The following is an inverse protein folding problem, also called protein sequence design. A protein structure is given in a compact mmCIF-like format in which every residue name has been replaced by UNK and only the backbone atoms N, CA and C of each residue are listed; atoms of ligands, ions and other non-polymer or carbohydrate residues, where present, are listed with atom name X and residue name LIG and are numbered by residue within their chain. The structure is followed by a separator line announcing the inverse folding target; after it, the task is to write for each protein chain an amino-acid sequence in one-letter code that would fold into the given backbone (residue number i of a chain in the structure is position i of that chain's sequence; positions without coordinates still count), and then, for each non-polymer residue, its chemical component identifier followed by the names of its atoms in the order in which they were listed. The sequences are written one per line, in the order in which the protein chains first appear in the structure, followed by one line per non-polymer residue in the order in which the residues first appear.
data_IF_674983684209
#
_entry.id   IF_674983684209
#
_cell.length_a   1.000
_cell.length_b   1.000
_cell.length_c   1.000
_cell.angle_alpha   90.00
_cell.angle_beta   90.00
_cell.angle_gamma   90.00
#
_symmetry.space_group_name_H-M   'P 1'
#
loop_
_entity.id
_entity.type
_entity.pdbx_description
1 polymer ?
#
# COMPACT_ATOMS: atom_id res chain seq x y z
N UNK A 1 -2.55 -1.33 -33.71
CA UNK A 1 -2.43 -1.36 -32.19
C UNK A 1 -2.87 -2.74 -31.61
N UNK A 2 -2.35 -3.38 -31.27
CA UNK A 2 -2.78 -4.52 -30.99
C UNK A 2 -2.92 -4.86 -29.44
N UNK A 3 -4.60 -4.63 -29.28
CA UNK A 3 -5.16 -4.51 -27.97
C UNK A 3 -5.17 -5.65 -26.75
N UNK A 4 -4.08 -5.58 -25.71
CA UNK A 4 -4.11 -6.79 -24.87
C UNK A 4 -4.97 -7.80 -24.60
N UNK A 5 -6.83 -6.97 -24.53
CA UNK A 5 -7.93 -7.77 -24.21
C UNK A 5 -8.26 -8.24 -25.61
N UNK A 6 -8.32 -8.58 -26.58
CA UNK A 6 -8.17 -8.87 -27.82
C UNK A 6 -7.68 -10.51 -27.94
N UNK A 7 -6.32 -10.40 -27.46
CA UNK A 7 -5.41 -11.65 -27.73
C UNK A 7 -6.20 -13.07 -26.44
N UNK A 8 -6.24 -12.17 -25.50
CA UNK A 8 -7.37 -13.51 -24.45
C UNK A 8 -8.38 -13.58 -24.74
N UNK A 9 -8.93 -12.97 -25.54
CA UNK A 9 -10.27 -14.22 -26.35
C UNK A 9 -10.88 -15.02 -27.01
N UNK A 10 -9.22 -15.28 -27.76
CA UNK A 10 -9.36 -16.01 -28.99
C UNK A 10 -8.41 -17.44 -28.55
N UNK A 11 -8.31 -17.90 -27.23
CA UNK A 11 -7.64 -19.06 -26.59
C UNK A 11 -8.58 -20.33 -26.27
N UNK A 12 -9.85 -20.27 -26.16
CA UNK A 12 -10.62 -21.68 -25.99
C UNK A 12 -11.31 -21.82 -26.82
N UNK A 13 -10.66 -23.35 -27.43
CA UNK A 13 -11.70 -24.44 -27.99
C UNK A 13 -10.46 -25.67 -27.66
N UNK A 14 -11.44 -25.87 -27.10
CA UNK A 14 -11.18 -27.74 -27.22
C UNK A 14 -10.47 -28.34 -26.15
N UNK A 15 -11.32 -28.73 -24.46
CA UNK A 15 -11.69 -30.57 -23.76
C UNK A 15 -12.15 -30.02 -23.19
N UNK A 16 -13.35 -31.07 -22.90
CA UNK A 16 -14.15 -31.72 -21.71
C UNK A 16 -13.55 -32.76 -20.87
N UNK A 17 -12.63 -32.75 -20.04
CA UNK A 17 -12.55 -33.70 -18.99
C UNK A 17 -12.80 -32.80 -17.63
N UNK A 18 -13.92 -33.16 -16.79
CA UNK A 18 -14.32 -32.59 -15.47
C UNK A 18 -13.32 -33.78 -14.75
N UNK A 19 -12.04 -32.87 -14.30
CA UNK A 19 -11.71 -33.63 -12.95
C UNK A 19 -11.93 -32.23 -11.66
N UNK A 20 -12.23 -33.03 -10.86
CA UNK A 20 -12.68 -32.40 -9.69
C UNK A 20 -11.07 -31.06 -9.05
N UNK A 21 -11.04 -29.96 -9.80
CA UNK A 21 -9.62 -29.37 -8.85
C UNK A 21 -10.24 -29.13 -7.56
N UNK A 22 -9.80 -29.89 -6.52
CA UNK A 22 -9.62 -29.18 -5.19
C UNK A 22 -8.74 -27.74 -5.23
N UNK A 23 -9.67 -26.95 -4.80
CA UNK A 23 -9.38 -25.71 -4.81
C UNK A 23 -8.19 -25.64 -3.20
N UNK A 24 -7.40 -25.89 -3.73
CA UNK A 24 -6.18 -25.76 -2.81
C UNK A 24 -5.97 -23.98 -2.28
N UNK A 25 -6.94 -23.70 -1.41
CA UNK A 25 -6.50 -22.41 -1.37
C UNK A 25 -5.08 -22.35 -0.76
N UNK A 26 -4.02 -21.34 -1.39
CA UNK A 26 -2.92 -20.95 -1.41
C UNK A 26 -2.46 -20.57 0.45
N UNK A 27 -2.20 -21.25 1.14
CA UNK A 27 -1.87 -21.07 2.59
C UNK A 27 -0.68 -20.13 2.13
N UNK A 28 -0.26 -18.48 2.14
CA UNK A 28 0.49 -17.50 2.27
C UNK A 28 1.27 -18.31 3.26
N UNK A 29 2.78 -18.72 2.35
CA UNK A 29 3.91 -19.03 3.38
C UNK A 29 3.72 -18.03 4.20
N UNK A 30 4.65 -18.26 5.60
CA UNK A 30 5.16 -17.27 6.80
C UNK A 30 6.17 -16.73 5.96
N UNK A 31 5.76 -15.20 5.91
CA UNK A 31 6.95 -14.39 5.26
C UNK A 31 8.24 -14.66 5.57
N UNK A 32 9.61 -15.71 5.02
CA UNK A 32 10.37 -15.39 5.01
C UNK A 32 11.49 -13.99 5.53
N UNK A 33 12.15 -13.78 6.09
CA UNK A 33 12.87 -12.82 6.42
C UNK A 33 13.45 -12.07 4.93
N UNK A 34 13.62 -10.78 4.54
CA UNK A 34 14.00 -10.60 3.07
C UNK A 34 15.55 -11.27 3.29
N UNK A 35 15.77 -12.32 2.18
CA UNK A 35 16.72 -13.00 2.17
C UNK A 35 18.14 -11.86 1.41
N UNK A 36 18.09 -10.20 1.54
CA UNK A 36 18.79 -9.34 1.57
C UNK A 36 19.61 -9.38 3.23
N UNK A 37 20.73 -9.62 3.30
CA UNK A 37 21.24 -9.29 4.17
C UNK A 37 21.37 -7.63 4.58
N UNK A 38 21.62 -7.43 5.76
CA UNK A 38 21.54 -6.18 6.34
C UNK A 38 20.20 -5.37 7.01
N UNK A 39 19.48 -5.81 6.64
CA UNK A 39 18.10 -5.60 7.00
C UNK A 39 17.38 -6.34 8.42
N UNK A 40 18.04 -6.51 9.19
CA UNK A 40 17.47 -6.94 10.69
C UNK A 40 17.19 -6.16 11.77
N UNK A 41 15.51 -5.95 11.43
CA UNK A 41 14.97 -5.36 11.86
C UNK A 41 13.73 -5.88 12.65
N UNK A 42 13.17 -5.84 13.44
CA UNK A 42 11.83 -6.20 13.83
C UNK A 42 10.70 -5.86 12.91
N UNK A 43 9.88 -6.77 12.21
CA UNK A 43 8.96 -6.30 11.86
C UNK A 43 7.63 -5.97 12.91
N UNK A 44 6.75 -5.05 12.92
CA UNK A 44 5.44 -4.42 13.15
C UNK A 44 4.44 -5.43 13.25
N UNK A 45 3.55 -5.48 14.38
CA UNK A 45 2.51 -6.64 14.39
C UNK A 45 1.27 -5.15 14.03
N UNK A 46 0.70 -5.63 13.03
CA UNK A 46 -0.33 -4.69 12.26
C UNK A 46 -1.56 -6.00 12.11
N UNK A 47 -3.15 -5.42 12.17
CA UNK A 47 -4.33 -6.16 11.62
C UNK A 47 -4.03 -6.16 10.37
N UNK A 48 -4.70 -7.53 9.60
CA UNK A 48 -4.90 -7.47 8.30
C UNK A 48 -5.75 -6.16 7.86
N UNK A 49 -5.31 -5.83 6.35
CA UNK A 49 -6.23 -3.82 5.55
C UNK A 49 -6.03 -3.37 7.23
N UNK A 50 -5.07 -2.74 8.26
CA UNK A 50 -5.08 -1.83 8.54
C UNK A 50 -4.17 -0.40 7.92
N UNK A 51 -4.77 0.70 8.65
CA UNK A 51 -4.70 1.84 8.09
C UNK A 51 -3.54 3.01 8.86
N UNK A 52 -2.51 3.53 7.81
CA UNK A 52 -1.66 4.01 8.19
C UNK A 52 -1.64 5.82 8.03
N UNK A 53 -1.47 6.09 8.50
CA UNK A 53 -1.84 7.54 8.71
C UNK A 53 -0.79 8.48 9.22
N UNK A 54 0.02 9.37 8.29
CA UNK A 54 1.03 10.44 8.44
C UNK A 54 0.69 11.47 8.67
N UNK A 55 1.16 12.43 9.40
CA UNK A 55 0.50 13.76 9.61
C UNK A 55 2.11 14.51 10.11
N UNK A 56 1.98 15.45 9.42
CA UNK A 56 2.95 16.42 9.70
C UNK A 56 3.53 17.91 8.78
N UNK A 57 4.46 17.81 8.46
CA UNK A 57 4.83 19.48 7.99
C UNK A 57 5.92 19.14 6.51
N UNK A 58 6.50 20.21 6.01
CA UNK A 58 6.66 19.64 5.21
C UNK A 58 7.81 18.43 4.52
N UNK A 59 8.27 18.13 6.29
CA UNK A 59 9.13 16.70 6.30
C UNK A 59 8.35 15.71 5.53
N UNK A 60 7.24 15.33 6.00
CA UNK A 60 5.97 14.53 5.86
C UNK A 60 5.19 15.09 4.60
N UNK A 61 5.23 15.87 3.95
CA UNK A 61 4.21 16.77 2.75
C UNK A 61 5.33 15.64 1.60
N UNK A 62 6.41 16.68 1.36
CA UNK A 62 7.45 16.32 0.17
C UNK A 62 6.10 16.15 -1.19
N UNK A 63 5.25 17.08 -1.04
CA UNK A 63 4.32 17.18 -2.60
C UNK A 63 3.84 15.90 -2.83
N UNK A 64 2.99 15.15 -1.96
CA UNK A 64 2.21 14.13 -2.47
C UNK A 64 1.04 14.59 -2.59
N UNK A 65 0.29 13.61 -3.63
CA UNK A 65 -0.92 13.93 -4.78
C UNK A 65 -1.80 14.07 -3.84
N UNK A 66 -2.48 15.32 -3.63
CA UNK A 66 -3.69 16.03 -2.80
C UNK A 66 -5.12 15.65 -2.97
N UNK A 67 -4.92 14.88 -4.55
CA UNK A 67 -6.17 14.64 -4.90
C UNK A 67 -6.25 13.00 -5.44
N UNK A 68 -4.87 12.07 -4.54
CA UNK A 68 -5.07 10.95 -4.70
C UNK A 68 -5.27 9.85 -5.94
N UNK A 69 -5.70 10.70 -7.50
CA UNK A 69 -5.66 10.40 -8.92
C UNK A 69 -4.21 9.81 -9.37
N UNK A 70 -3.19 10.77 -9.05
CA UNK A 70 -2.42 10.14 -9.12
C UNK A 70 -1.21 9.13 -8.40
N UNK A 71 -1.65 8.13 -8.86
CA UNK A 71 -1.07 7.03 -7.29
C UNK A 71 0.57 7.03 -7.35
N UNK A 72 1.07 7.28 -8.42
CA UNK A 72 2.81 7.21 -8.56
C UNK A 72 3.08 8.78 -7.64
N UNK A 73 2.47 9.68 -7.46
CA UNK A 73 2.45 10.62 -6.49
C UNK A 73 1.97 10.59 -5.15
N UNK A 74 1.21 9.62 -4.97
CA UNK A 74 -0.07 10.12 -3.37
C UNK A 74 0.74 10.03 -2.49
N UNK A 75 1.49 9.50 -2.37
CA UNK A 75 2.98 9.66 -0.89
C UNK A 75 3.83 10.78 -0.95
N UNK A 76 3.96 11.21 -1.81
CA UNK A 76 5.18 12.16 -2.03
C UNK A 76 6.47 11.31 -2.51
N UNK A 77 7.58 12.23 -1.90
CA UNK A 77 8.73 11.52 -2.15
C UNK A 77 9.17 11.85 -0.49
N UNK A 78 8.49 11.62 0.12
CA UNK A 78 8.92 11.54 1.84
C UNK A 78 9.43 9.76 2.42
N UNK A 79 9.51 10.58 3.72
CA UNK A 79 9.91 9.07 4.29
C UNK A 79 8.86 8.71 4.46
N UNK A 80 7.37 8.83 3.99
CA UNK A 80 5.94 7.73 3.94
C UNK A 80 6.30 6.84 3.05
N UNK A 81 6.96 7.19 1.80
CA UNK A 81 7.15 6.97 0.67
C UNK A 81 7.88 5.17 1.08
N UNK A 82 9.18 5.78 1.47
CA UNK A 82 10.24 5.32 1.95
C UNK A 82 9.86 3.47 2.87
N UNK A 83 9.05 3.76 3.81
CA UNK A 83 8.40 2.96 4.77
C UNK A 83 7.00 2.38 4.13
N UNK A 84 6.12 3.17 3.18
CA UNK A 84 5.20 2.01 2.73
C UNK A 84 5.73 1.37 1.63
N UNK A 85 7.03 1.53 1.06
CA UNK A 85 7.61 0.55 -0.11
C UNK A 85 8.24 -0.38 0.61
N UNK A 86 9.22 -0.10 1.73
CA UNK A 86 9.28 -1.46 2.27
C UNK A 86 8.52 -2.35 3.12
N UNK A 87 7.01 -1.84 3.54
CA UNK A 87 6.76 -2.44 4.12
C UNK A 87 5.61 -3.70 3.50
N UNK A 88 5.45 -3.07 2.45
CA UNK A 88 5.01 -3.05 0.97
C UNK A 88 5.95 -4.57 0.70
N UNK A 89 6.72 -4.58 0.60
CA UNK A 89 7.66 -5.71 0.24
C UNK A 89 7.70 -6.85 1.47
N UNK A 90 8.34 -5.95 2.71
CA UNK A 90 8.31 -7.38 3.78
C UNK A 90 6.30 -7.62 4.27
N UNK A 91 5.65 -7.30 4.17
CA UNK A 91 4.79 -7.43 4.66
C UNK A 91 3.43 -7.71 3.75
N UNK A 92 3.31 -7.96 2.33
CA UNK A 92 2.23 -8.10 1.51
C UNK A 92 1.08 -8.48 1.87
N UNK A 93 1.11 -9.94 3.06
CA UNK A 93 -0.30 -10.28 3.25
C UNK A 93 -0.70 -9.51 4.23
N UNK A 94 -0.28 -8.30 5.20
CA UNK A 94 -1.17 -7.74 5.44
C UNK A 94 -2.02 -6.81 5.42
N UNK A 95 -1.65 -6.49 3.75
CA UNK A 95 -2.86 -5.09 3.38
C UNK A 95 -2.38 -3.60 4.07
N UNK A 96 -1.62 -3.30 4.19
CA UNK A 96 -1.49 -1.79 4.63
C UNK A 96 -1.66 -1.45 4.00
N UNK A 97 -2.86 -0.30 4.19
CA UNK A 97 -3.14 0.93 3.67
C UNK A 97 -2.17 2.41 4.32
N UNK A 98 -1.84 2.83 3.14
CA UNK A 98 -0.68 3.89 3.34
C UNK A 98 -1.44 5.42 2.89
N UNK A 99 -0.91 6.05 4.01
CA UNK A 99 -2.08 7.52 3.81
C UNK A 99 -0.94 8.90 3.89
N UNK A 100 -0.51 9.85 3.41
CA UNK A 100 -0.20 10.91 3.70
C UNK A 100 -0.87 12.13 3.97
N UNK A 101 -0.82 12.87 4.56
CA UNK A 101 -1.97 13.96 5.27
C UNK A 101 -0.57 15.14 5.82
N UNK A 102 0.62 14.71 5.32
CA UNK A 102 1.86 16.07 5.25
C UNK A 102 1.14 17.63 4.84
N UNK A 103 1.66 18.46 5.03
CA UNK A 103 1.37 19.61 4.67
C UNK A 103 2.54 20.74 5.00
N UNK A 104 3.21 21.31 4.01
CA UNK A 104 4.37 22.06 4.10
C UNK A 104 4.07 23.61 4.99
N UNK A 105 4.75 23.62 5.64
CA UNK A 105 4.97 24.82 6.83
C UNK A 105 4.32 24.97 7.63
N UNK A 106 3.20 23.81 7.98
CA UNK A 106 2.37 23.38 9.02
C UNK A 106 2.90 23.13 10.72
N UNK A 107 2.83 23.75 11.38
CA UNK A 107 2.73 23.84 13.15
C UNK A 107 1.74 23.18 13.69
N UNK A 108 1.93 22.59 15.00
CA UNK A 108 1.05 22.13 15.99
C UNK A 108 -0.38 22.60 15.86
N UNK A 109 -0.35 23.76 15.90
CA UNK A 109 -1.47 24.88 15.84
C UNK A 109 -2.31 24.38 14.53
N UNK A 110 -2.00 24.30 13.58
CA UNK A 110 -2.58 24.25 11.96
C UNK A 110 -2.56 22.90 11.81
N UNK A 111 -1.86 21.49 12.59
CA UNK A 111 -2.39 20.17 12.89
C UNK A 111 -3.87 20.37 13.26
N UNK A 112 -3.43 20.87 14.61
CA UNK A 112 -5.28 21.00 15.26
C UNK A 112 -6.21 21.66 14.95
N UNK A 113 -5.97 22.45 13.75
CA UNK A 113 -7.58 22.67 13.02
C UNK A 113 -7.99 21.92 12.31
N UNK A 114 -7.11 20.83 11.98
CA UNK A 114 -7.38 19.67 10.43
C UNK A 114 -7.65 18.25 11.20
N UNK A 115 -7.57 18.05 12.58
CA UNK A 115 -7.24 17.16 13.13
C UNK A 115 -8.35 16.27 12.98
N UNK A 116 -9.68 16.93 12.97
CA UNK A 116 -10.93 16.05 12.73
C UNK A 116 -11.04 15.47 11.45
N UNK A 117 -10.99 15.97 10.18
CA UNK A 117 -11.14 15.87 8.83
C UNK A 117 -9.49 14.79 8.68
N UNK A 118 -8.81 15.19 8.78
CA UNK A 118 -7.57 14.67 8.28
C UNK A 118 -6.85 13.78 9.07
N UNK A 119 -7.72 13.21 10.48
CA UNK A 119 -6.70 12.14 11.28
C UNK A 119 -8.45 11.23 11.78
N UNK A 120 -9.03 11.97 12.28
CA UNK A 120 -10.06 11.20 13.39
C UNK A 120 -11.12 10.76 12.48
N UNK A 121 -11.60 11.60 11.23
CA UNK A 121 -12.76 10.79 10.55
C UNK A 121 -12.05 9.92 9.45
N UNK A 122 -10.83 9.83 9.25
CA UNK A 122 -9.77 8.99 8.24
C UNK A 122 -10.22 7.64 8.82
N UNK A 123 -10.11 7.30 10.42
CA UNK A 123 -10.26 5.95 10.84
C UNK A 123 -9.02 5.42 10.84
N UNK A 124 -7.88 5.76 10.97
CA UNK A 124 -6.64 4.98 10.96
C UNK A 124 -6.31 3.70 11.88
#
# INVERSE_FOLDING_TARGET
MLNRRTFLNRGVVGFTAATPVAATRAQAAPAEPSAIGGYDYRLPTFKNGSRLLFQGDSITDMKWGRNQKDRNHYLGHSYVYLIASRLGVDMPAAKLEFFNRGMSGHKVHDLRARWQKDAIDMKP
#
